data_IF_673990821031
#
_entry.id   IF_673990821031
#
_cell.length_a   1.000
_cell.length_b   1.000
_cell.length_c   1.000
_cell.angle_alpha   90.00
_cell.angle_beta   90.00
_cell.angle_gamma   90.00
#
_symmetry.space_group_name_H-M   'P 1'
#
loop_
_entity.id
_entity.type
_entity.pdbx_description
1 polymer ?
#
# COMPACT_ATOMS: atom_id res chain seq x y z
N UNK A 1 -6.75 -0.78 -0.09
CA UNK A 1 -6.71 0.42 0.25
C UNK A 1 -6.96 0.90 -1.45
N UNK A 2 -7.87 1.71 -1.65
CA UNK A 2 -8.55 2.24 -2.95
C UNK A 2 -7.95 3.40 -3.33
N UNK A 3 -7.46 3.51 -4.46
CA UNK A 3 -6.95 4.39 -4.97
C UNK A 3 -7.26 4.97 -6.92
N UNK A 4 -7.85 5.71 -7.29
CA UNK A 4 -7.96 6.10 -8.44
C UNK A 4 -6.76 5.80 -9.19
N UNK A 5 -7.00 4.75 -10.55
CA UNK A 5 -6.22 4.46 -11.67
C UNK A 5 -5.19 5.45 -11.68
N UNK A 6 -5.37 6.81 -12.33
CA UNK A 6 -5.23 8.08 -12.55
C UNK A 6 -4.33 8.61 -11.36
N UNK A 7 -4.14 8.37 -9.98
CA UNK A 7 -3.50 8.77 -8.90
C UNK A 7 -2.08 8.72 -8.85
N UNK A 8 -1.19 9.63 -8.50
CA UNK A 8 0.28 9.34 -8.28
C UNK A 8 0.26 8.28 -7.17
N UNK A 9 -0.77 8.07 -6.07
CA UNK A 9 -0.57 6.74 -5.24
C UNK A 9 -0.49 5.51 -5.99
N UNK A 10 -1.24 5.10 -7.12
CA UNK A 10 -1.31 4.02 -7.84
C UNK A 10 -0.61 4.14 -8.49
N UNK A 11 0.64 4.89 -9.19
CA UNK A 11 1.77 4.81 -9.58
C UNK A 11 2.84 4.41 -8.51
N UNK A 12 2.85 4.96 -7.94
CA UNK A 12 3.93 4.92 -6.76
C UNK A 12 3.52 2.95 -6.18
N UNK A 13 2.75 2.50 -5.70
CA UNK A 13 2.15 1.74 -5.25
C UNK A 13 2.60 0.10 -6.91
N UNK A 14 2.36 1.00 -8.23
CA UNK A 14 2.72 0.12 -9.00
C UNK A 14 4.02 0.02 -9.48
N UNK A 15 5.22 0.42 -9.22
CA UNK A 15 6.49 0.80 -8.81
C UNK A 15 7.11 -0.18 -8.20
N UNK A 16 6.49 0.58 -6.97
CA UNK A 16 6.89 -0.57 -5.38
C UNK A 16 6.45 -1.87 -5.76
N UNK A 17 5.57 -2.10 -6.47
CA UNK A 17 4.95 -3.92 -6.55
C UNK A 17 5.71 -4.53 -7.74
N UNK A 18 6.52 -3.64 -8.94
CA UNK A 18 7.19 -4.01 -9.76
C UNK A 18 9.00 -4.57 -9.19
N UNK A 19 9.21 -3.46 -8.52
CA UNK A 19 10.64 -3.44 -8.07
C UNK A 19 10.65 -4.99 -6.76
N UNK A 20 9.10 -5.07 -6.13
CA UNK A 20 8.94 -6.24 -5.59
C UNK A 20 9.58 -7.54 -6.19
N UNK A 21 8.35 -7.60 -7.14
CA UNK A 21 8.47 -8.73 -8.23
C UNK A 21 10.12 -9.29 -8.52
N UNK A 22 10.40 -8.41 -9.07
CA UNK A 22 12.03 -8.30 -9.01
C UNK A 22 13.06 -8.35 -8.38
N UNK A 23 12.79 -7.98 -6.82
CA UNK A 23 13.39 -8.18 -5.69
C UNK A 23 13.73 -9.99 -5.51
N UNK A 24 14.71 -10.41 -4.93
CA UNK A 24 15.01 -11.53 -4.18
C UNK A 24 14.91 -11.90 -2.93
N UNK A 25 14.18 -12.53 -1.88
CA UNK A 25 14.42 -12.34 -0.61
C UNK A 25 13.69 -11.56 0.22
N UNK A 26 12.49 -10.99 -0.21
CA UNK A 26 11.92 -10.01 0.86
C UNK A 26 12.44 -8.62 0.87
N UNK A 27 13.26 -8.27 -0.08
CA UNK A 27 13.67 -6.56 -0.04
C UNK A 27 12.92 -5.77 -0.34
N UNK A 28 11.63 -6.12 -0.65
CA UNK A 28 10.26 -5.43 -0.76
C UNK A 28 9.37 -4.67 0.58
N UNK A 29 10.28 -5.91 1.83
CA UNK A 29 9.34 -5.43 2.74
C UNK A 29 10.18 -4.06 3.35
N UNK A 30 9.21 -3.19 3.88
CA UNK A 30 9.77 -1.75 4.20
C UNK A 30 8.61 -0.99 5.54
N UNK A 31 8.93 -0.18 6.52
CA UNK A 31 7.72 0.42 6.93
C UNK A 31 6.81 0.47 6.26
N UNK A 32 5.78 1.06 7.12
CA UNK A 32 4.22 1.56 5.85
C UNK A 32 3.68 2.06 7.70
N UNK A 33 3.69 3.66 7.39
CA UNK A 33 2.54 4.82 7.87
C UNK A 33 1.40 5.07 7.56
N UNK A 34 0.63 4.97 7.76
CA UNK A 34 -1.59 4.84 7.27
C UNK A 34 -1.90 5.52 8.15
N UNK A 35 -2.65 6.60 7.50
CA UNK A 35 -3.88 7.60 8.93
C UNK A 35 -4.95 6.84 8.47
N UNK A 36 -6.22 6.70 9.35
CA UNK A 36 -7.16 6.14 8.70
C UNK A 36 -7.82 7.85 8.46
N UNK A 37 -8.63 7.85 7.75
CA UNK A 37 -9.61 8.72 7.13
C UNK A 37 -10.87 8.96 7.54
N UNK A 38 -11.20 7.98 8.69
CA UNK A 38 -12.40 8.09 9.53
C UNK A 38 -12.36 8.45 10.53
N UNK A 39 -11.54 7.91 11.33
CA UNK A 39 -11.07 8.24 12.41
C UNK A 39 -10.03 8.90 12.87
N UNK A 40 -8.79 9.88 12.23
CA UNK A 40 -7.81 10.32 11.97
C UNK A 40 -7.14 9.66 12.88
N UNK A 41 -6.78 8.41 13.08
CA UNK A 41 -5.89 7.75 13.65
C UNK A 41 -4.86 7.01 12.57
N UNK A 42 -3.33 7.88 13.09
CA UNK A 42 -2.14 7.16 12.53
C UNK A 42 -1.73 5.47 13.38
N UNK A 43 -1.30 5.00 12.30
CA UNK A 43 -0.75 3.38 12.58
C UNK A 43 0.48 2.99 11.64
N UNK A 44 1.33 2.33 12.36
CA UNK A 44 2.85 2.26 11.90
C UNK A 44 2.94 1.07 11.82
N UNK A 45 3.18 0.07 11.48
CA UNK A 45 4.41 -1.02 11.03
C UNK A 45 5.01 -1.25 10.42
N UNK A 46 6.57 -2.15 11.33
CA UNK A 46 7.99 -1.81 10.89
C UNK A 46 8.76 -2.68 9.64
N UNK A 47 7.40 -3.64 9.43
CA UNK A 47 7.39 -4.62 7.96
C UNK A 47 6.23 -4.71 7.27
N UNK A 48 6.26 -4.73 6.17
CA UNK A 48 5.11 -4.37 5.28
C UNK A 48 5.58 -4.70 3.73
N UNK A 49 4.62 -5.67 3.21
CA UNK A 49 4.87 -5.77 1.56
C UNK A 49 3.48 -5.50 0.88
N UNK A 50 3.51 -5.32 -0.47
CA UNK A 50 2.28 -5.38 -1.16
C UNK A 50 2.24 -6.97 -1.34
N UNK A 51 0.90 -7.47 -1.06
CA UNK A 51 0.45 -8.46 -1.13
C UNK A 51 -0.20 -9.40 -2.50
N UNK A 52 -0.73 -8.35 -2.95
CA UNK A 52 -1.53 -8.16 -4.39
C UNK A 52 -1.66 -7.35 -5.42
N UNK A 53 -1.31 -6.88 -5.94
CA UNK A 53 -1.88 -6.12 -7.36
C UNK A 53 -3.05 -5.81 -7.77
N UNK A 54 -3.62 -5.13 -8.03
CA UNK A 54 -5.09 -4.43 -8.48
C UNK A 54 -5.26 -5.55 -9.87
N UNK A 55 -6.68 -6.16 -10.16
CA UNK A 55 -6.65 -6.65 -11.22
C UNK A 55 -7.11 -5.79 -12.10
N UNK A 56 -6.22 -5.33 -12.91
CA UNK A 56 -6.51 -4.40 -14.57
C UNK A 56 -7.18 -4.81 -15.21
N UNK A 57 -8.67 -4.80 -15.07
CA UNK A 57 -9.46 -5.17 -16.40
C UNK A 57 -8.90 -3.80 -17.54
N UNK A 58 -8.73 -4.46 -18.80
CA UNK A 58 -8.84 -3.20 -19.77
C UNK A 58 -10.22 -3.36 -20.74
N UNK A 59 -10.02 -1.90 -20.73
CA UNK A 59 -11.62 -1.75 -21.76
C UNK A 59 -12.65 -1.03 -20.64
N UNK A 60 -12.32 -0.82 -19.32
CA UNK A 60 -13.26 0.50 -18.34
C UNK A 60 -13.00 1.32 -18.14
N UNK A 61 -13.92 2.14 -17.83
CA UNK A 61 -13.76 3.64 -17.19
C UNK A 61 -12.68 4.09 -16.17
N UNK A 62 -12.23 5.50 -16.08
CA UNK A 62 -11.46 5.40 -14.81
C UNK A 62 -11.89 4.98 -13.35
N UNK A 63 -11.21 4.28 -12.92
CA UNK A 63 -12.14 3.57 -11.48
C UNK A 63 -10.84 3.46 -10.94
N UNK A 64 -11.61 3.33 -9.17
CA UNK A 64 -10.85 3.04 -8.55
C UNK A 64 -10.11 1.55 -8.20
N UNK A 65 -9.60 1.19 -7.90
CA UNK A 65 -8.49 0.11 -7.81
C UNK A 65 -8.07 -0.54 -6.10
N UNK A 66 -8.34 -1.74 -5.73
CA UNK A 66 -8.12 -2.02 -4.42
C UNK A 66 -7.18 -2.63 -4.75
N UNK A 67 -5.62 -2.27 -3.51
CA UNK A 67 -4.72 -2.65 -3.33
C UNK A 67 -4.36 -3.13 -2.00
N UNK A 68 -4.19 -4.15 -1.78
CA UNK A 68 -4.00 -5.27 -0.84
C UNK A 68 -2.35 -5.21 -0.07
N UNK A 69 -1.90 -4.46 0.89
CA UNK A 69 -1.14 -4.35 1.32
C UNK A 69 -1.02 -4.96 2.60
N UNK A 70 -0.16 -6.29 2.89
CA UNK A 70 0.01 -7.17 4.10
C UNK A 70 1.20 -6.41 4.69
N UNK A 71 1.32 -7.15 6.26
CA UNK A 71 1.77 -6.32 7.49
C UNK A 71 2.21 -7.73 8.26
N UNK A 72 3.47 -7.36 8.70
CA UNK A 72 3.51 -8.69 10.33
C UNK A 72 2.67 -7.91 11.47
N UNK A 73 2.93 -6.77 11.84
CA UNK A 73 1.94 -6.02 13.25
C UNK A 73 1.63 -4.50 12.65
N UNK A 74 0.71 -4.21 12.96
CA UNK A 74 0.37 -3.23 13.05
C UNK A 74 -0.06 -2.70 14.47
N UNK A 75 0.51 -1.13 14.65
CA UNK A 75 0.43 -1.06 15.50
C UNK A 75 -0.35 0.60 16.01
N UNK A 76 -1.09 1.12 16.55
CA UNK A 76 -1.48 2.72 16.65
C UNK A 76 -0.20 3.51 17.09
N UNK A 77 0.30 4.60 16.38
CA UNK A 77 1.32 5.80 16.47
C UNK A 77 0.73 6.50 17.13
N UNK A 78 1.80 6.22 18.68
CA UNK A 78 1.59 7.18 20.10
C UNK A 78 2.29 8.53 19.49
N UNK A 79 2.03 9.51 19.61
CA UNK A 79 2.85 10.91 19.61
C UNK A 79 3.22 11.07 20.92
N UNK A 80 4.75 10.62 21.27
CA UNK A 80 5.44 11.06 22.20
C UNK A 80 5.13 12.62 22.69
N UNK A 81 4.34 12.85 23.56
CA UNK A 81 3.90 14.21 24.61
C UNK A 81 5.37 14.79 25.24
#
# INVERSE_FOLDING_TARGET
>A
MKFLNTSEAHRVLTALYNEAEASSNGDDIAPLQVRSRSTGLAYHAEQAWISKHPDIAFGKEAGELDWEISYERLEPQVEAT
#
